data_IF_771521096768
#
_entry.id   IF_771521096768
#
_cell.length_a   1.000
_cell.length_b   1.000
_cell.length_c   1.000
_cell.angle_alpha   90.00
_cell.angle_beta   90.00
_cell.angle_gamma   90.00
#
_symmetry.space_group_name_H-M   'P 1'
#
loop_
_entity.id
_entity.type
_entity.pdbx_description
1 polymer ?
#
# COMPACT_ATOMS: atom_id res chain seq x y z
N UNK A 1 -18.73 10.07 8.10
CA UNK A 1 -18.64 8.50 7.80
C UNK A 1 -20.29 8.51 7.14
N UNK A 2 -21.11 8.96 7.29
CA UNK A 2 -22.42 9.10 6.83
C UNK A 2 -23.08 9.07 5.57
N UNK A 3 -22.47 10.19 4.91
CA UNK A 3 -22.05 10.43 3.82
C UNK A 3 -21.73 9.24 2.84
N UNK A 4 -20.39 9.00 3.48
CA UNK A 4 -19.84 7.90 2.58
C UNK A 4 -20.77 6.30 2.51
N UNK A 5 -21.21 6.29 3.30
CA UNK A 5 -22.06 5.19 3.23
C UNK A 5 -23.06 5.28 2.61
N UNK A 6 -24.19 6.61 2.45
CA UNK A 6 -25.50 6.88 1.89
C UNK A 6 -24.72 7.00 0.33
N UNK A 7 -23.54 7.38 -0.04
CA UNK A 7 -22.82 6.94 -1.24
C UNK A 7 -22.72 5.99 -1.43
N UNK A 8 -21.76 5.28 -1.09
CA UNK A 8 -21.80 3.48 -1.38
C UNK A 8 -23.70 2.98 -1.67
N UNK A 9 -24.38 2.96 -0.75
CA UNK A 9 -25.93 2.65 -1.03
C UNK A 9 -26.67 3.17 -2.06
N UNK A 10 -26.28 4.50 -2.55
CA UNK A 10 -26.62 5.42 -3.97
C UNK A 10 -26.70 4.83 -4.82
N UNK A 11 -25.05 5.10 -5.06
CA UNK A 11 -24.22 5.29 -6.38
C UNK A 11 -23.45 4.05 -6.88
N UNK A 12 -23.60 2.76 -5.73
CA UNK A 12 -22.98 1.60 -6.02
C UNK A 12 -21.55 1.48 -5.47
N UNK A 13 -20.89 0.51 -5.89
CA UNK A 13 -19.09 0.55 -5.08
C UNK A 13 -17.81 0.42 -6.74
N UNK A 14 -18.99 0.89 -7.87
CA UNK A 14 -17.90 1.21 -8.51
C UNK A 14 -16.79 2.06 -8.46
N UNK A 15 -15.37 1.86 -8.59
CA UNK A 15 -14.32 2.59 -8.33
C UNK A 15 -14.63 3.97 -9.11
N UNK A 16 -14.84 4.21 -10.38
CA UNK A 16 -14.65 5.42 -11.14
C UNK A 16 -15.80 6.16 -10.68
N UNK A 17 -16.87 5.43 -10.01
CA UNK A 17 -18.42 6.31 -9.80
C UNK A 17 -18.11 7.35 -8.38
N UNK A 18 -17.47 6.77 -7.97
CA UNK A 18 -17.37 7.05 -6.51
C UNK A 18 -16.21 7.98 -6.16
N UNK A 19 -15.12 7.36 -7.04
CA UNK A 19 -13.78 8.49 -6.79
C UNK A 19 -14.16 10.02 -6.40
N UNK A 20 -14.71 10.56 -7.75
CA UNK A 20 -15.28 11.77 -7.24
C UNK A 20 -16.01 12.07 -6.00
N UNK A 21 -16.73 12.01 -6.20
CA UNK A 21 -17.83 11.70 -4.89
C UNK A 21 -17.34 11.76 -3.31
N UNK A 22 -16.58 11.22 -3.33
CA UNK A 22 -16.04 10.52 -1.82
C UNK A 22 -14.79 11.53 -1.84
N UNK A 23 -13.93 12.59 -3.17
CA UNK A 23 -13.09 13.16 -2.47
C UNK A 23 -14.17 14.25 -2.11
N UNK A 24 -14.98 14.97 -2.99
CA UNK A 24 -16.01 15.83 -2.31
C UNK A 24 -16.57 15.48 -1.18
N UNK A 25 -16.81 14.76 -0.55
CA UNK A 25 -17.06 14.92 0.93
C UNK A 25 -16.29 14.83 1.95
N UNK A 26 -14.92 14.00 1.58
CA UNK A 26 -13.38 14.03 3.05
C UNK A 26 -13.13 15.32 2.38
N UNK A 27 -12.78 16.08 1.65
CA UNK A 27 -11.82 17.27 1.13
C UNK A 27 -11.79 18.78 2.60
N UNK A 28 -13.66 18.65 2.70
CA UNK A 28 -14.07 19.79 3.66
C UNK A 28 -12.91 19.65 5.14
N UNK A 29 -12.86 17.45 5.67
CA UNK A 29 -12.47 17.38 6.66
C UNK A 29 -10.91 17.53 6.77
N UNK A 30 -10.61 17.61 5.50
CA UNK A 30 -8.89 17.85 4.96
C UNK A 30 -8.61 18.91 5.62
N UNK A 31 -9.62 19.75 4.81
CA UNK A 31 -9.36 21.46 4.79
C UNK A 31 -9.53 21.94 6.27
N UNK A 32 -10.35 21.53 7.28
CA UNK A 32 -10.23 21.90 8.27
C UNK A 32 -9.31 21.46 9.61
N UNK A 33 -8.73 20.59 9.31
CA UNK A 33 -7.34 19.92 9.92
C UNK A 33 -6.25 20.31 9.03
N UNK A 34 -5.83 21.33 8.16
CA UNK A 34 -5.17 21.25 7.20
C UNK A 34 -3.65 21.84 8.25
N UNK A 35 -4.05 22.62 8.78
CA UNK A 35 -2.98 23.34 9.64
C UNK A 35 -2.22 22.25 10.65
N UNK A 36 -2.80 21.37 11.15
CA UNK A 36 -2.60 20.09 12.09
C UNK A 36 -1.74 19.29 11.40
N UNK A 37 -2.13 18.90 10.07
CA UNK A 37 -1.60 17.77 8.77
C UNK A 37 -0.49 18.48 8.58
N UNK A 38 -0.10 19.83 8.14
CA UNK A 38 1.23 20.42 7.75
C UNK A 38 2.17 20.84 8.66
N UNK A 39 1.04 20.72 9.73
CA UNK A 39 2.25 20.87 10.91
C UNK A 39 3.51 19.92 11.19
N UNK A 40 3.20 18.21 10.80
CA UNK A 40 4.37 17.43 10.80
C UNK A 40 5.12 17.73 9.57
N UNK A 41 6.74 17.69 9.92
CA UNK A 41 7.59 18.08 9.24
C UNK A 41 7.19 17.02 7.89
N UNK A 42 8.26 17.41 6.85
CA UNK A 42 8.43 16.21 5.71
C UNK A 42 9.54 17.27 4.73
N UNK A 43 10.16 15.87 4.67
CA UNK A 43 11.26 15.76 3.28
C UNK A 43 10.94 15.05 2.61
N UNK A 44 11.63 15.56 1.11
CA UNK A 44 11.65 14.68 0.09
C UNK A 44 13.38 14.33 -0.70
N UNK A 45 13.01 12.98 -0.47
CA UNK A 45 14.67 12.04 -1.34
C UNK A 45 14.25 11.47 -2.56
N UNK A 46 15.49 11.41 -3.00
CA UNK A 46 15.41 10.61 -4.02
C UNK A 46 16.04 9.03 -4.04
N UNK A 47 15.50 7.95 -4.18
CA UNK A 47 15.44 6.90 -3.55
C UNK A 47 16.25 5.63 -4.73
N UNK A 48 15.97 6.18 -6.13
CA UNK A 48 16.25 5.69 -7.15
C UNK A 48 17.40 6.65 -8.76
N UNK A 49 17.57 6.25 -9.69
CA UNK A 49 17.46 6.70 -10.55
C UNK A 49 16.71 7.04 -12.13
N UNK A 50 15.32 6.66 -11.56
CA UNK A 50 14.70 7.06 -12.46
C UNK A 50 13.60 8.27 -11.81
N UNK A 51 13.16 9.37 -12.59
CA UNK A 51 12.98 11.01 -12.14
C UNK A 51 11.98 10.98 -11.45
N UNK A 52 10.67 10.13 -11.24
CA UNK A 52 10.03 9.47 -10.87
C UNK A 52 10.21 8.81 -9.07
N UNK A 53 11.72 7.98 -8.92
CA UNK A 53 11.78 7.37 -8.36
C UNK A 53 12.39 8.18 -6.33
N UNK A 54 10.91 9.07 -6.19
CA UNK A 54 11.28 10.37 -4.98
C UNK A 54 10.46 9.40 -3.67
N UNK A 55 10.66 9.73 -3.12
CA UNK A 55 9.91 9.51 -1.33
C UNK A 55 9.69 10.90 -0.41
N UNK A 56 8.58 10.82 0.15
CA UNK A 56 8.40 11.72 1.45
C UNK A 56 8.57 10.85 2.63
N UNK A 57 9.38 11.56 3.28
CA UNK A 57 9.79 11.13 4.55
C UNK A 57 8.91 12.12 6.07
N UNK A 58 8.41 11.45 6.54
CA UNK A 58 7.65 12.11 8.03
C UNK A 58 8.27 11.27 9.08
N UNK A 59 9.01 12.17 9.53
CA UNK A 59 9.83 11.45 11.00
C UNK A 59 9.06 10.95 11.90
N UNK A 60 9.02 9.95 12.90
CA UNK A 60 7.94 9.78 14.07
C UNK A 60 8.05 10.95 15.17
N UNK A 61 6.64 11.25 15.62
CA UNK A 61 6.63 12.77 16.83
C UNK A 61 7.53 12.47 17.89
N UNK A 62 7.34 10.99 18.36
CA UNK A 62 8.18 10.28 19.28
C UNK A 62 9.53 10.19 18.84
N UNK A 63 10.52 10.62 18.92
CA UNK A 63 12.06 10.44 18.99
C UNK A 63 12.66 9.63 19.32
N UNK A 64 12.74 8.37 18.62
CA UNK A 64 13.47 7.36 19.02
C UNK A 64 13.70 6.41 18.17
N UNK A 65 15.21 6.16 18.04
CA UNK A 65 15.78 5.34 17.16
C UNK A 65 15.44 3.83 16.96
N UNK A 66 14.10 3.62 18.00
CA UNK A 66 13.35 1.72 17.65
C UNK A 66 12.44 2.64 17.00
N UNK A 67 11.68 3.36 16.44
CA UNK A 67 10.52 4.05 16.09
C UNK A 67 10.08 2.94 14.86
N UNK A 68 9.01 2.09 14.62
CA UNK A 68 9.25 1.38 13.76
C UNK A 68 8.65 2.26 12.57
N UNK A 69 8.96 1.24 11.00
CA UNK A 69 9.29 2.50 9.94
C UNK A 69 8.03 1.90 9.50
N UNK A 70 6.93 2.72 8.56
CA UNK A 70 5.81 2.38 7.76
C UNK A 70 6.03 2.87 6.34
N UNK A 71 6.09 2.06 5.44
CA UNK A 71 6.73 2.59 3.75
C UNK A 71 5.24 2.29 3.40
N UNK A 72 4.51 3.33 2.91
CA UNK A 72 3.32 3.23 2.09
C UNK A 72 2.85 3.60 0.70
N UNK A 73 2.90 2.70 0.44
CA UNK A 73 2.31 2.93 -1.11
C UNK A 73 1.15 2.99 -1.45
N UNK A 74 0.87 4.01 -2.25
CA UNK A 74 -0.77 4.29 -2.30
C UNK A 74 -1.62 3.57 -3.78
N UNK A 75 -2.78 3.97 -4.09
CA UNK A 75 -4.07 3.59 -5.37
C UNK A 75 -3.46 4.37 -6.53
N UNK A 76 -4.27 3.72 -7.49
CA UNK A 76 -3.97 4.84 -8.34
C UNK A 76 -4.40 4.04 -9.93
N UNK A 77 -4.38 2.68 -9.66
CA UNK A 77 -4.61 1.74 -10.94
C UNK A 77 -3.95 1.50 -12.09
N UNK A 78 -2.69 1.38 -11.55
CA UNK A 78 -0.97 0.91 -12.29
C UNK A 78 -0.93 2.54 -13.16
N UNK A 79 -2.00 2.94 -13.20
CA UNK A 79 -1.29 4.46 -14.37
C UNK A 79 -1.89 5.69 -13.85
N UNK A 80 -2.06 6.14 -12.51
CA UNK A 80 -2.21 7.19 -11.72
C UNK A 80 -1.74 7.18 -10.70
N UNK A 81 -1.96 8.47 -9.73
CA UNK A 81 -1.61 8.45 -8.42
C UNK A 81 -0.38 9.12 -8.66
N UNK A 82 0.40 9.91 -6.92
CA UNK A 82 1.19 10.78 -6.63
C UNK A 82 1.39 10.50 -5.10
N UNK A 83 3.04 10.90 -4.65
CA UNK A 83 3.05 11.07 -3.19
C UNK A 83 2.47 12.16 -2.37
N UNK A 84 1.89 12.74 -3.49
CA UNK A 84 0.87 14.35 -3.23
C UNK A 84 -0.10 14.68 -5.01
N UNK A 85 -1.68 14.21 -4.08
CA UNK A 85 -2.38 14.30 -4.89
C UNK A 85 -2.52 15.63 -5.61
N UNK A 86 -2.19 16.35 -6.58
CA UNK A 86 -2.45 17.51 -7.00
C UNK A 86 -4.05 17.55 -7.68
N UNK A 87 -4.88 17.56 -6.74
CA UNK A 87 -6.08 17.59 -7.04
C UNK A 87 -6.83 18.98 -6.34
N UNK A 88 -7.05 20.05 -6.81
CA UNK A 88 -7.08 21.13 -6.37
C UNK A 88 -8.16 21.59 -5.32
N UNK A 89 -9.08 20.34 -4.80
CA UNK A 89 -10.44 20.89 -3.86
C UNK A 89 -9.03 20.16 -2.39
N UNK A 90 -8.49 19.25 -2.93
CA UNK A 90 -7.43 18.44 -1.31
C UNK A 90 -6.55 19.35 -0.96
N UNK A 91 -5.92 20.69 -2.29
CA UNK A 91 -5.13 21.92 -1.36
C UNK A 91 -3.95 20.80 -1.43
N UNK A 92 -3.40 19.80 -1.72
CA UNK A 92 -2.54 18.90 -1.53
C UNK A 92 -1.83 18.06 -0.57
N UNK A 93 -2.70 18.54 -0.01
CA UNK A 93 -3.15 17.71 1.78
C UNK A 93 -3.01 15.33 1.81
N UNK A 94 -3.63 15.22 0.33
CA UNK A 94 -3.68 13.83 0.37
C UNK A 94 -1.83 13.22 -0.16
N UNK A 95 -1.23 12.69 0.13
CA UNK A 95 -0.77 11.81 1.41
C UNK A 95 -0.53 12.28 2.47
N UNK A 96 -0.16 13.79 2.23
CA UNK A 96 0.42 14.31 3.99
C UNK A 96 -0.11 14.14 4.76
N UNK A 97 -1.43 13.87 5.06
CA UNK A 97 -2.63 13.86 6.50
C UNK A 97 -2.19 12.20 6.62
N UNK A 98 -1.98 10.97 5.87
CA UNK A 98 -1.52 9.93 6.25
C UNK A 98 -0.12 9.79 6.70
N UNK A 99 1.42 10.50 5.98
CA UNK A 99 2.31 10.59 6.94
C UNK A 99 1.83 11.80 8.17
N UNK A 100 1.26 12.44 8.20
CA UNK A 100 0.72 13.04 9.73
C UNK A 100 0.07 12.22 10.65
N UNK A 101 -0.83 11.20 10.65
CA UNK A 101 -1.84 10.46 11.15
C UNK A 101 -0.47 9.41 11.69
N UNK A 102 0.26 8.96 11.40
CA UNK A 102 1.24 7.65 10.99
C UNK A 102 2.13 8.42 12.31
N UNK A 103 3.09 9.64 11.78
CA UNK A 103 4.04 10.06 12.48
C UNK A 103 3.42 10.32 13.74
N UNK A 104 2.73 10.82 13.85
CA UNK A 104 1.69 11.57 15.01
C UNK A 104 1.31 9.75 16.18
N UNK A 105 1.39 8.74 15.52
CA UNK A 105 1.10 7.64 16.50
C UNK A 105 2.65 6.98 16.62
N UNK A 106 3.85 7.92 16.72
CA UNK A 106 5.00 7.51 16.81
C UNK A 106 6.02 6.48 15.61
N UNK A 107 5.24 6.33 14.36
CA UNK A 107 5.64 5.51 13.55
C UNK A 107 6.18 6.65 12.51
N UNK A 108 7.64 6.65 12.02
CA UNK A 108 8.20 6.89 10.77
C UNK A 108 7.67 6.43 9.30
N UNK A 109 7.09 7.66 8.98
CA UNK A 109 6.36 6.90 7.50
C UNK A 109 7.16 7.89 6.49
N UNK A 110 7.42 6.85 5.64
CA UNK A 110 7.74 7.13 3.93
C UNK A 110 6.39 6.86 2.58
N UNK A 111 6.50 7.72 2.09
CA UNK A 111 5.82 7.63 1.11
C UNK A 111 6.65 8.01 -0.63
N UNK A 112 6.70 6.36 -1.24
CA UNK A 112 7.28 6.84 -2.42
C UNK A 112 6.77 7.24 -3.60
N UNK A 113 6.72 7.64 -4.23
CA UNK A 113 6.29 7.27 -5.93
C UNK A 113 6.98 6.30 -6.57
N UNK A 114 6.09 5.71 -7.43
CA UNK A 114 6.54 4.43 -8.20
C UNK A 114 6.17 4.85 -9.76
N UNK A 115 7.08 4.13 -10.46
CA UNK A 115 6.60 4.28 -11.67
C UNK A 115 5.59 3.88 -12.17
N UNK A 116 4.68 4.48 -13.28
CA UNK A 116 3.41 4.02 -13.87
C UNK A 116 3.04 3.56 -15.13
N UNK A 117 2.68 2.63 -15.44
CA UNK A 117 1.87 2.14 -16.80
C UNK A 117 1.60 3.60 -17.61
N UNK A 118 2.18 3.24 -19.16
CA UNK A 118 1.59 4.35 -19.79
C UNK A 118 0.55 4.55 -20.10
N UNK A 119 -0.51 5.64 -20.31
CA UNK A 119 -2.25 6.03 -20.58
C UNK A 119 -1.71 7.18 -21.00
N UNK A 120 -3.03 7.50 -21.76
CA UNK A 120 -3.63 9.02 -22.29
C UNK A 120 -3.34 10.12 -21.45
N UNK A 121 -2.64 9.97 -20.13
CA UNK A 121 -3.13 10.88 -18.99
C UNK A 121 -1.21 11.05 -18.50
N UNK A 122 -0.20 10.02 -19.26
CA UNK A 122 1.56 10.16 -18.87
C UNK A 122 1.40 8.75 -18.34
N UNK A 123 2.85 8.31 -18.13
CA UNK A 123 3.18 7.25 -17.37
C UNK A 123 4.69 7.24 -17.46
N UNK A 124 5.42 6.47 -17.18
CA UNK A 124 6.56 5.68 -17.39
C UNK A 124 7.27 4.72 -17.68
N UNK A 125 6.41 3.84 -18.42
CA UNK A 125 6.55 2.57 -19.09
C UNK A 125 6.60 1.60 -18.27
N UNK A 126 6.24 1.62 -17.36
CA UNK A 126 6.58 0.45 -16.18
C UNK A 126 5.52 -0.80 -16.65
N UNK A 127 6.31 -2.09 -16.35
CA UNK A 127 5.85 -3.13 -17.19
C UNK A 127 6.35 -3.92 -15.68
N UNK A 128 5.68 -5.12 -16.00
CA UNK A 128 6.08 -6.04 -14.51
C UNK A 128 7.44 -6.64 -14.63
N UNK A 129 8.35 -6.77 -13.80
CA UNK A 129 7.78 -6.36 -12.39
C UNK A 129 8.22 -5.00 -11.48
N UNK A 130 8.32 -4.27 -12.47
CA UNK A 130 8.79 -2.50 -11.37
C UNK A 130 8.04 -2.06 -10.62
N UNK A 131 6.89 -2.38 -10.38
CA UNK A 131 6.60 -2.06 -8.83
C UNK A 131 7.05 -2.88 -8.01
N UNK A 132 7.46 -3.99 -7.95
CA UNK A 132 8.14 -4.86 -7.22
C UNK A 132 9.55 -4.27 -6.89
N UNK A 133 10.06 -3.88 -8.38
CA UNK A 133 11.62 -3.06 -8.19
C UNK A 133 11.68 -1.46 -7.15
N UNK A 134 10.35 -1.10 -7.44
CA UNK A 134 10.17 0.07 -6.83
C UNK A 134 10.04 -0.16 -4.94
N UNK A 135 9.42 -1.23 -4.92
CA UNK A 135 9.70 -1.76 -3.26
C UNK A 135 10.98 -1.94 -3.14
N UNK A 136 11.37 -2.88 -3.51
CA UNK A 136 12.77 -3.19 -3.64
C UNK A 136 14.04 -2.11 -3.12
N UNK A 137 13.45 -1.28 -4.36
CA UNK A 137 14.68 0.37 -4.39
C UNK A 137 14.49 1.27 -2.98
N UNK A 138 12.97 1.13 -2.73
CA UNK A 138 12.99 2.15 -1.24
C UNK A 138 13.57 1.32 -0.09
N UNK A 139 13.52 -0.23 -0.33
CA UNK A 139 14.10 -1.29 1.11
C UNK A 139 15.74 -0.75 0.93
N UNK A 140 16.08 -0.34 -0.40
CA UNK A 140 17.97 -0.48 -0.40
C UNK A 140 18.18 0.69 -0.29
N UNK A 141 17.23 1.96 -0.66
CA UNK A 141 17.48 3.16 -0.17
C UNK A 141 17.67 3.24 1.64
N UNK A 142 16.39 2.98 2.45
CA UNK A 142 16.34 2.92 3.71
C UNK A 142 17.62 2.06 4.13
N UNK A 143 17.97 0.93 4.15
CA UNK A 143 19.12 0.53 4.77
C UNK A 143 20.17 1.26 4.95
N UNK A 144 20.50 1.97 3.53
CA UNK A 144 21.61 2.85 3.21
C UNK A 144 21.51 4.51 3.26
N UNK A 145 20.60 5.03 3.94
CA UNK A 145 20.68 6.37 4.67
C UNK A 145 20.67 7.03 5.82
N UNK A 146 21.76 7.73 6.12
CA UNK A 146 21.75 8.08 7.33
C UNK A 146 20.63 8.98 8.02
N UNK A 147 19.82 9.19 7.94
CA UNK A 147 18.80 10.25 7.76
C UNK A 147 17.82 10.14 9.18
N UNK A 148 17.95 8.92 9.23
CA UNK A 148 17.01 8.23 10.39
C UNK A 148 17.89 7.61 11.64
N UNK A 149 18.00 8.17 12.76
CA UNK A 149 18.63 7.93 14.20
C UNK A 149 18.80 6.65 14.40
N UNK A 150 20.25 6.04 14.81
CA UNK A 150 19.97 4.71 15.23
C UNK A 150 21.34 3.75 14.25
N UNK A 151 22.37 4.88 14.15
CA UNK A 151 23.44 4.19 13.08
C UNK A 151 23.83 2.49 14.30
N UNK A 152 23.47 1.67 14.01
CA UNK A 152 23.72 0.15 13.84
C UNK A 152 22.16 -0.42 14.64
N UNK A 153 21.41 -0.15 14.76
CA UNK A 153 20.26 -0.29 15.25
C UNK A 153 19.55 -0.81 14.00
N UNK A 154 18.83 -1.68 14.17
CA UNK A 154 18.06 -2.82 13.09
C UNK A 154 16.79 -2.17 13.22
N UNK A 155 16.35 -1.50 11.78
CA UNK A 155 15.45 -0.81 11.40
C UNK A 155 14.09 -1.70 11.32
N UNK A 156 13.09 -1.88 12.23
CA UNK A 156 12.19 -2.18 11.97
C UNK A 156 10.72 -2.08 11.15
N UNK A 157 10.72 -2.42 9.84
CA UNK A 157 9.70 -2.29 8.82
C UNK A 157 8.58 -2.57 8.17
N UNK A 158 8.01 -2.13 7.96
CA UNK A 158 6.47 -2.10 7.35
C UNK A 158 6.12 -1.86 6.33
N UNK A 159 5.56 -2.55 5.36
CA UNK A 159 4.75 -2.44 4.00
C UNK A 159 3.50 -2.02 4.18
N UNK A 160 3.00 -1.27 3.67
CA UNK A 160 1.88 -0.97 3.48
C UNK A 160 1.27 -0.59 2.03
N UNK A 161 0.02 -1.08 1.25
CA UNK A 161 -0.22 -1.16 0.28
C UNK A 161 -2.10 -0.65 0.10
N UNK A 162 -2.06 0.47 -0.45
CA UNK A 162 -3.36 0.65 -1.10
C UNK A 162 -3.74 -0.11 -2.40
N UNK A 163 -4.47 -0.43 -2.84
CA UNK A 163 -5.40 -0.74 -4.00
C UNK A 163 -3.86 -1.51 -4.88
N UNK A 164 -3.84 -0.32 -5.53
CA UNK A 164 -1.96 -0.85 -7.12
C UNK A 164 -1.01 -0.67 -5.85
N UNK A 165 -0.95 0.03 -5.06
CA UNK A 165 0.35 0.19 -4.09
C UNK A 165 0.81 -1.16 -3.56
N UNK A 166 -0.87 -2.16 -3.10
CA UNK A 166 -0.48 -3.31 -2.60
C UNK A 166 0.17 -4.25 -3.91
N UNK A 167 -0.79 -4.35 -4.94
CA UNK A 167 -0.26 -5.51 -6.16
C UNK A 167 1.36 -5.13 -6.23
N UNK A 168 2.04 -4.43 -6.18
CA UNK A 168 3.63 -3.40 -6.16
C UNK A 168 4.12 -4.26 -5.02
N UNK A 169 3.01 -4.73 -3.86
CA UNK A 169 4.18 -4.89 -2.69
C UNK A 169 3.82 -6.45 -2.95
N UNK A 170 2.47 -7.04 -3.11
CA UNK A 170 2.35 -8.20 -3.03
C UNK A 170 3.65 -8.97 -4.57
N UNK A 171 3.44 -8.04 -5.46
CA UNK A 171 4.63 -8.70 -6.67
C UNK A 171 5.89 -9.05 -5.71
N UNK A 172 6.22 -7.98 -4.67
CA UNK A 172 7.87 -7.71 -3.90
C UNK A 172 7.48 -9.37 -3.46
N UNK A 173 7.04 -9.21 -2.68
CA UNK A 173 6.87 -10.45 -1.44
C UNK A 173 6.75 -11.87 -2.13
N UNK A 174 5.75 -12.05 -3.62
CA UNK A 174 5.77 -13.38 -3.76
C UNK A 174 6.69 -13.75 -5.24
N UNK A 175 6.82 -12.75 -5.52
CA UNK A 175 7.68 -13.45 -6.91
C UNK A 175 9.22 -13.73 -6.87
N UNK A 176 9.46 -14.85 -7.20
CA UNK A 176 10.93 -15.67 -6.79
C UNK A 176 12.11 -14.93 -6.83
N UNK A 177 12.26 -13.84 -7.76
CA UNK A 177 13.03 -13.04 -7.73
C UNK A 177 13.77 -11.77 -7.05
N UNK A 178 12.85 -12.04 -6.25
CA UNK A 178 12.90 -10.91 -4.77
C UNK A 178 13.34 -12.16 -3.77
N UNK A 179 13.56 -13.47 -3.82
CA UNK A 179 13.50 -14.39 -2.99
C UNK A 179 14.86 -14.00 -1.75
N UNK A 180 15.90 -13.81 -2.56
CA UNK A 180 17.20 -13.94 -2.18
C UNK A 180 17.62 -12.81 -1.16
N UNK A 181 17.10 -11.63 -1.72
CA UNK A 181 16.79 -10.57 -1.03
C UNK A 181 15.98 -10.34 -0.05
N UNK A 182 14.75 -10.47 0.75
CA UNK A 182 14.00 -11.11 1.30
C UNK A 182 14.21 -11.60 2.29
N UNK A 183 15.02 -12.78 2.41
CA UNK A 183 15.97 -13.53 3.16
C UNK A 183 16.85 -12.52 3.94
N UNK A 184 17.74 -11.85 3.20
CA UNK A 184 18.99 -10.70 3.33
C UNK A 184 17.97 -9.76 4.52
N UNK A 185 16.58 -9.37 4.37
CA UNK A 185 16.15 -8.88 5.49
C UNK A 185 15.59 -9.28 6.81
N UNK A 186 15.59 -10.54 6.70
CA UNK A 186 15.69 -10.89 8.17
C UNK A 186 16.65 -11.69 9.21
N UNK A 187 17.84 -11.28 8.00
CA UNK A 187 19.64 -11.34 8.39
C UNK A 187 19.95 -10.42 9.70
N UNK A 188 21.43 -10.02 9.47
CA UNK A 188 21.77 -9.20 9.90
C UNK A 188 22.12 -8.07 8.74
N UNK A 189 20.98 -7.72 8.28
CA UNK A 189 21.07 -6.37 7.63
C UNK A 189 20.02 -5.59 8.43
N UNK A 190 20.43 -4.11 8.56
CA UNK A 190 20.52 -3.22 8.87
C UNK A 190 19.04 -2.74 9.08
N UNK A 191 17.97 -3.38 7.92
CA UNK A 191 16.52 -3.38 7.77
C UNK A 191 16.10 -4.93 8.24
N UNK A 192 14.66 -5.05 8.93
CA UNK A 192 14.01 -5.81 9.34
C UNK A 192 12.62 -5.97 8.81
N UNK A 193 12.42 -6.46 7.65
CA UNK A 193 10.67 -6.76 7.31
C UNK A 193 10.46 -7.55 7.59
N UNK A 194 9.23 -6.67 8.77
CA UNK A 194 8.23 -7.38 9.87
C UNK A 194 6.79 -7.66 9.48
N UNK A 195 6.31 -6.98 8.44
CA UNK A 195 4.91 -7.35 8.01
C UNK A 195 4.37 -6.22 7.20
N UNK A 196 3.19 -6.95 6.23
CA UNK A 196 2.95 -5.87 5.43
C UNK A 196 1.32 -5.75 5.39
N UNK A 197 0.72 -4.63 5.62
CA UNK A 197 -0.59 -4.33 5.59
C UNK A 197 -1.52 -3.75 4.04
N UNK A 198 -2.21 -4.81 3.64
CA UNK A 198 -2.82 -4.51 2.08
C UNK A 198 -4.13 -4.10 2.32
N UNK A 199 -4.89 -3.06 1.77
CA UNK A 199 -5.78 -2.09 2.50
C UNK A 199 -6.52 -2.39 0.51
N UNK A 200 -7.39 -2.89 0.05
CA UNK A 200 -8.81 -3.19 -0.98
C UNK A 200 -7.72 -3.60 -2.06
N UNK A 201 -6.65 -4.77 -1.98
CA UNK A 201 -5.81 -4.78 -2.89
C UNK A 201 -6.61 -5.42 -3.88
N UNK A 202 -6.72 -5.62 -5.07
CA UNK A 202 -7.22 -6.17 -6.30
C UNK A 202 -6.31 -7.78 -6.50
N UNK A 203 -6.39 -8.78 -5.84
CA UNK A 203 -5.18 -9.52 -5.36
C UNK A 203 -5.30 -10.67 -6.33
N UNK A 204 -6.62 -10.58 -7.73
CA UNK A 204 -6.93 -11.36 -8.99
C UNK A 204 -7.58 -10.34 -9.91
N UNK A 205 -7.28 -10.86 -10.86
CA UNK A 205 -7.84 -10.39 -12.35
C UNK A 205 -8.39 -11.18 -13.53
N UNK A 206 -9.48 -12.25 -12.41
CA UNK A 206 -10.26 -13.23 -13.46
C UNK A 206 -11.64 -12.69 -13.37
N UNK A 207 -12.03 -11.99 -12.84
CA UNK A 207 -13.42 -11.34 -12.82
C UNK A 207 -13.11 -9.57 -13.54
N UNK A 208 -11.90 -9.46 -13.61
CA UNK A 208 -12.00 -7.84 -14.05
C UNK A 208 -12.80 -7.82 -14.90
N UNK A 209 -13.19 -6.13 -15.13
CA UNK A 209 -14.02 -5.53 -15.92
C UNK A 209 -13.14 -5.29 -17.37
N UNK A 210 -13.79 -5.61 -18.58
CA UNK A 210 -13.40 -5.40 -19.97
C UNK A 210 -12.56 -4.10 -19.88
N UNK A 211 -13.01 -2.57 -19.11
CA UNK A 211 -12.46 -1.61 -19.14
C UNK A 211 -11.16 -1.34 -19.14
N UNK A 212 -10.67 -2.39 -18.69
CA UNK A 212 -9.23 -2.61 -17.46
C UNK A 212 -8.21 -3.64 -18.19
N UNK A 213 -8.60 -4.17 -19.62
CA UNK A 213 -7.72 -5.22 -19.82
C UNK A 213 -6.60 -4.35 -20.36
N UNK A 214 -6.68 -3.55 -21.73
CA UNK A 214 -5.50 -2.80 -21.79
C UNK A 214 -4.23 -2.40 -20.91
N UNK A 215 -4.57 -1.65 -19.86
CA UNK A 215 -3.96 -1.81 -18.68
C UNK A 215 -3.00 -2.73 -18.49
N UNK A 216 -3.64 -4.32 -17.98
CA UNK A 216 -3.32 -4.70 -17.06
C UNK A 216 -2.52 -5.37 -18.28
N UNK A 217 -2.71 -5.57 -19.34
CA UNK A 217 -1.94 -6.23 -20.72
C UNK A 217 -0.35 -5.22 -20.92
N UNK A 218 -0.86 -4.10 -20.93
CA UNK A 218 0.72 -3.41 -20.77
C UNK A 218 1.17 -3.75 -19.30
N UNK A 219 0.70 -3.97 -18.53
CA UNK A 219 1.84 -4.12 -17.68
C UNK A 219 2.10 -5.38 -17.37
N UNK A 220 0.66 -6.49 -17.55
CA UNK A 220 1.81 -7.79 -17.02
C UNK A 220 1.98 -8.94 -18.41
N UNK A 221 1.35 -8.68 -19.54
CA UNK A 221 1.48 -8.84 -20.86
C UNK A 221 0.12 -9.99 -21.00
N UNK A 222 0.35 -10.83 -21.81
CA UNK A 222 -0.98 -11.43 -21.81
C UNK A 222 -1.86 -12.14 -21.06
N UNK A 223 -3.18 -12.45 -21.28
CA UNK A 223 -4.13 -13.10 -20.64
C UNK A 223 -3.40 -14.07 -19.15
N UNK A 224 -2.80 -14.85 -20.17
CA UNK A 224 -1.97 -15.96 -19.33
C UNK A 224 -1.00 -15.21 -18.38
N UNK A 225 -0.50 -14.41 -18.77
CA UNK A 225 0.71 -14.28 -18.14
C UNK A 225 -0.15 -12.76 -16.86
N UNK A 226 -1.24 -12.32 -17.14
CA UNK A 226 -2.11 -11.40 -16.06
C UNK A 226 -2.42 -12.52 -15.32
N UNK A 227 -2.88 -13.40 -15.30
CA UNK A 227 -3.22 -14.60 -14.06
C UNK A 227 -1.93 -15.30 -13.59
N UNK A 228 -1.41 -15.33 -14.54
CA UNK A 228 0.31 -16.01 -13.96
C UNK A 228 0.86 -14.83 -13.01
N UNK A 229 0.82 -13.83 -12.99
CA UNK A 229 1.94 -12.66 -12.15
C UNK A 229 0.79 -12.25 -11.45
N UNK A 230 -0.33 -11.97 -11.28
CA UNK A 230 -0.99 -11.07 -10.43
C UNK A 230 -0.72 -12.07 -8.99
N UNK A 231 -1.09 -11.13 -8.07
CA UNK A 231 -0.77 -11.74 -6.36
C UNK A 231 -1.15 -13.26 -6.29
N UNK A 232 -2.20 -13.22 -6.69
CA UNK A 232 -3.19 -14.82 -6.92
C UNK A 232 -2.43 -15.88 -7.44
N UNK A 233 -1.96 -15.47 -8.59
CA UNK A 233 -1.28 -16.82 -9.70
C UNK A 233 0.15 -16.76 -8.99
N UNK A 234 0.83 -15.81 -8.02
CA UNK A 234 2.29 -15.52 -7.86
C UNK A 234 1.87 -16.51 -6.23
N UNK A 235 0.81 -16.56 -5.88
CA UNK A 235 0.54 -17.19 -4.48
C UNK A 235 0.11 -18.86 -4.78
N UNK A 236 0.05 -18.47 -5.94
CA UNK A 236 -0.94 -20.56 -6.12
C UNK A 236 0.89 -20.93 -6.14
N UNK A 237 1.91 -20.62 -7.53
CA UNK A 237 2.92 -20.62 -7.66
C UNK A 237 4.20 -20.67 -6.23
N UNK A 238 4.09 -20.14 -5.12
CA UNK A 238 4.64 -19.98 -3.91
C UNK A 238 4.35 -21.31 -3.55
N UNK A 239 2.98 -21.90 -3.41
CA UNK A 239 2.42 -22.77 -2.97
C UNK A 239 3.27 -24.59 -3.33
N UNK A 240 3.51 -24.01 -4.94
CA UNK A 240 3.95 -25.41 -5.28
C UNK A 240 5.48 -25.33 -4.94
N UNK A 241 6.61 -24.49 -4.15
CA UNK A 241 7.74 -24.48 -3.85
C UNK A 241 7.25 -26.05 -2.17
N UNK A 242 6.02 -25.73 -1.49
CA UNK A 242 6.03 -26.16 -0.43
C UNK A 242 6.83 -25.84 0.76
N UNK A 243 7.64 -24.46 0.94
CA UNK A 243 8.39 -23.66 1.82
C UNK A 243 7.15 -22.80 2.35
N UNK A 244 7.80 -22.79 3.98
CA UNK A 244 7.09 -22.10 4.65
C UNK A 244 7.20 -20.63 4.55
N UNK A 245 6.65 -19.29 4.91
CA UNK A 245 6.32 -18.60 4.75
C UNK A 245 8.10 -17.09 5.45
N UNK A 246 8.16 -18.17 6.49
CA UNK A 246 10.08 -17.43 6.60
C UNK A 246 10.94 -18.23 5.96
N UNK A 247 10.43 -19.57 5.25
CA UNK A 247 11.36 -19.46 4.54
C UNK A 247 11.96 -18.63 3.38
N UNK A 248 10.71 -18.61 2.65
CA UNK A 248 10.22 -17.32 1.57
C UNK A 248 10.73 -16.23 1.91
N UNK A 249 11.13 -15.47 3.31
CA UNK A 249 11.22 -14.63 3.71
C UNK A 249 10.20 -13.28 3.85
N UNK A 250 8.87 -14.30 3.17
CA UNK A 250 7.26 -13.13 3.71
C UNK A 250 7.59 -12.57 4.99
N UNK A 251 7.45 -11.78 5.52
CA UNK A 251 6.45 -11.20 6.76
C UNK A 251 5.45 -11.61 7.02
N UNK A 252 4.93 -11.38 8.42
CA UNK A 252 3.40 -11.45 8.57
C UNK A 252 2.51 -10.23 8.04
N UNK A 253 0.99 -11.18 6.97
CA UNK A 253 0.24 -10.35 6.55
C UNK A 253 -0.89 -9.85 7.35
N UNK A 254 -1.48 -8.50 6.97
CA UNK A 254 -2.56 -8.29 7.65
C UNK A 254 -3.47 -7.64 6.23
N UNK A 255 -4.93 -7.95 6.23
CA UNK A 255 -5.21 -8.17 5.28
C UNK A 255 -6.60 -6.79 6.01
N UNK A 256 -7.05 -5.54 5.27
CA UNK A 256 -7.80 -4.91 5.56
C UNK A 256 -9.00 -4.59 4.12
N UNK A 257 -10.33 -4.73 4.71
CA UNK A 257 -10.82 -3.98 3.51
C UNK A 257 -12.21 -3.55 3.82
N UNK A 258 -12.39 -2.38 3.00
CA UNK A 258 -13.55 -1.53 2.97
C UNK A 258 -14.75 -2.13 2.94
N UNK A 259 -15.52 -1.72 3.80
CA UNK A 259 -17.35 -2.41 3.63
C UNK A 259 -17.89 -2.17 2.47
N UNK A 260 -17.67 -0.97 1.98
CA UNK A 260 -18.19 -1.02 0.56
C UNK A 260 -16.84 -1.09 -0.72
N UNK A 261 -16.41 -2.11 -0.29
CA UNK A 261 -14.95 -2.52 -1.75
C UNK A 261 -16.16 -3.06 -2.89
N UNK A 262 -15.80 -3.01 -4.19
CA UNK A 262 -16.54 -3.62 -5.01
C UNK A 262 -15.96 -5.01 -5.12
N UNK A 263 -17.09 -6.10 -4.95
CA UNK A 263 -17.50 -7.37 -4.63
C UNK A 263 -16.31 -8.13 -5.06
N UNK A 264 -16.52 -8.09 -7.01
CA UNK A 264 -15.97 -8.68 -7.56
C UNK A 264 -14.39 -8.55 -7.33
N UNK A 265 -14.26 -7.25 -7.81
CA UNK A 265 -12.53 -6.85 -8.12
C UNK A 265 -11.69 -7.04 -6.65
N UNK A 266 -12.34 -6.36 -5.66
CA UNK A 266 -11.67 -6.38 -4.37
C UNK A 266 -11.94 -7.34 -3.20
N UNK A 267 -13.36 -7.94 -2.79
CA UNK A 267 -13.87 -8.22 -1.81
C UNK A 267 -13.75 -10.16 -1.87
N UNK A 268 -14.16 -10.83 -3.18
CA UNK A 268 -13.77 -11.79 -3.43
C UNK A 268 -12.20 -12.25 -3.80
N UNK A 269 -11.61 -11.59 -4.49
CA UNK A 269 -10.55 -11.61 -4.40
C UNK A 269 -9.39 -12.44 -3.37
N UNK A 270 -9.91 -11.22 -2.40
CA UNK A 270 -8.90 -11.08 -1.22
C UNK A 270 -9.28 -12.35 -0.32
N UNK A 271 -10.79 -12.64 -0.47
CA UNK A 271 -11.22 -13.97 0.49
C UNK A 271 -10.24 -15.07 -0.42
N UNK A 272 -10.52 -15.32 -1.53
CA UNK A 272 -9.74 -16.12 -2.28
C UNK A 272 -8.54 -16.46 -1.60
N UNK A 273 -7.63 -15.09 -1.83
CA UNK A 273 -6.42 -15.12 -1.84
C UNK A 273 -5.91 -15.33 0.03
N UNK A 274 -6.61 -15.10 0.93
CA UNK A 274 -6.37 -15.30 2.31
C UNK A 274 -6.91 -16.74 2.70
N UNK A 275 -7.78 -17.21 1.91
CA UNK A 275 -7.96 -18.87 1.95
C UNK A 275 -6.96 -19.55 1.44
N UNK A 276 -6.43 -19.34 1.00
CA UNK A 276 -5.19 -19.81 -0.42
C UNK A 276 -3.99 -19.84 0.46
N UNK A 277 -3.72 -18.35 0.82
CA UNK A 277 -2.58 -18.29 1.84
C UNK A 277 -2.09 -19.19 3.46
N UNK A 278 -3.69 -18.86 3.78
CA UNK A 278 -3.66 -19.89 5.19
C UNK A 278 -3.60 -21.49 4.87
N UNK A 279 -4.10 -22.03 3.75
CA UNK A 279 -3.69 -23.10 3.67
C UNK A 279 -2.40 -23.56 2.98
N UNK A 280 -1.67 -22.65 2.48
CA UNK A 280 -0.05 -22.95 1.52
C UNK A 280 0.55 -22.62 2.85
N UNK A 281 0.17 -22.00 4.12
CA UNK A 281 1.35 -21.77 5.39
C UNK A 281 0.73 -22.08 6.24
N UNK A 282 -0.25 -23.23 6.61
CA UNK A 282 -0.81 -23.57 7.54
C UNK A 282 -0.88 -22.66 8.95
N UNK A 283 -0.92 -21.27 8.65
CA UNK A 283 -1.26 -20.13 9.58
C UNK A 283 -2.08 -19.38 9.29
N UNK A 284 -3.03 -18.65 10.15
CA UNK A 284 -4.07 -17.86 9.88
C UNK A 284 -3.06 -16.26 9.37
N UNK A 285 -3.69 -15.26 8.53
CA UNK A 285 -3.69 -14.45 8.28
C UNK A 285 -4.85 -13.47 8.56
N UNK A 286 -4.17 -12.41 8.95
CA UNK A 286 -5.12 -11.56 9.85
C UNK A 286 -5.94 -10.68 9.14
N UNK A 287 -7.32 -10.79 8.70
CA UNK A 287 -8.30 -9.78 8.39
C UNK A 287 -8.93 -8.89 9.14
N UNK A 288 -9.28 -7.67 8.74
CA UNK A 288 -10.05 -6.49 9.56
C UNK A 288 -10.97 -6.06 8.27
N UNK A 289 -11.88 -6.20 8.56
CA UNK A 289 -12.82 -5.01 7.92
C UNK A 289 -12.96 -3.46 8.23
N UNK A 290 -12.64 -2.48 7.50
CA UNK A 290 -12.71 -1.34 7.69
C UNK A 290 -14.16 -0.72 7.72
N UNK A 291 -14.83 -0.73 8.56
CA UNK A 291 -16.45 0.03 8.35
C UNK A 291 -16.55 1.16 8.01
N UNK A 292 -17.77 1.37 7.30
CA UNK A 292 -18.36 2.52 6.49
C UNK A 292 -17.41 3.23 5.84
N UNK A 293 -16.35 2.58 5.25
CA UNK A 293 -15.43 3.22 4.25
C UNK A 293 -15.88 2.47 3.13
N UNK A 294 -15.68 3.27 1.76
CA UNK A 294 -15.62 2.74 0.30
C UNK A 294 -13.58 2.43 -0.58
N UNK A 295 -14.37 1.88 -1.52
CA UNK A 295 -12.67 1.76 -2.12
C UNK A 295 -11.16 3.05 -1.66
N UNK A 296 -12.15 4.13 -1.67
CA UNK A 296 -11.52 5.27 -2.08
C UNK A 296 -11.21 5.77 -0.87
N UNK A 297 -11.99 6.46 0.27
CA UNK A 297 -11.91 7.18 1.37
C UNK A 297 -10.84 6.74 2.64
N UNK A 298 -10.32 5.13 2.72
CA UNK A 298 -9.53 4.99 3.96
C UNK A 298 -7.72 5.64 4.48
N UNK A 299 -7.47 5.95 3.05
CA UNK A 299 -5.92 6.73 3.27
C UNK A 299 -6.71 8.43 3.14
N UNK A 300 -7.54 8.94 2.86
CA UNK A 300 -8.08 9.98 2.64
C UNK A 300 -8.49 10.41 4.03
N UNK A 301 -9.24 9.67 4.77
CA UNK A 301 -10.42 9.74 6.10
C UNK A 301 -8.94 10.08 7.45
N UNK A 302 -7.69 9.59 7.06
CA UNK A 302 -6.54 10.15 8.12
C UNK A 302 -6.82 11.42 8.19
N UNK A 303 -5.97 11.77 9.78
CA UNK A 303 -6.00 12.63 10.05
C UNK A 303 -7.23 14.40 9.93
N UNK A 304 -8.29 13.29 9.65
CA UNK A 304 -9.48 14.42 9.44
C UNK A 304 -10.24 13.93 10.72
N UNK A 305 -10.65 13.56 11.92
CA UNK A 305 -10.99 13.01 13.14
C UNK A 305 -12.53 12.42 12.66
N UNK A 306 -12.53 11.66 11.92
CA UNK A 306 -13.63 10.71 11.70
C UNK A 306 -13.28 9.44 10.50
N UNK A 307 -13.59 8.46 11.11
CA UNK A 307 -13.09 7.51 10.09
C UNK A 307 -11.87 6.74 10.14
N UNK A 308 -10.58 7.28 11.05
CA UNK A 308 -9.26 6.95 11.35
C UNK A 308 -9.36 5.17 12.38
N UNK A 309 -10.34 4.98 12.09
CA UNK A 309 -10.18 3.96 13.21
C UNK A 309 -9.36 2.78 12.24
N UNK A 310 -9.54 2.31 11.40
CA UNK A 310 -8.67 1.23 10.52
C UNK A 310 -7.07 1.66 10.64
N UNK A 311 -7.14 3.14 10.63
CA UNK A 311 -5.55 3.66 10.83
C UNK A 311 -4.62 3.45 12.23
N UNK A 312 -5.76 3.46 13.12
CA UNK A 312 -5.45 3.23 14.42
C UNK A 312 -5.45 1.57 14.73
N UNK A 313 -5.87 0.50 14.25
CA UNK A 313 -5.74 -0.68 14.13
C UNK A 313 -4.58 -0.72 13.48
N UNK A 314 -4.13 -0.45 12.51
CA UNK A 314 -3.13 -0.71 11.75
C UNK A 314 -2.15 -0.37 12.67
N UNK A 315 -1.71 1.07 13.19
CA UNK A 315 -0.96 1.44 14.04
C UNK A 315 -0.46 0.74 14.96
N UNK A 316 -1.72 0.14 15.70
CA UNK A 316 -1.30 -0.87 16.66
C UNK A 316 -0.68 -2.06 16.24
N UNK A 317 -1.34 -2.51 15.01
CA UNK A 317 -0.71 -4.19 14.67
C UNK A 317 0.27 -4.03 14.37
N UNK A 318 0.68 -2.61 13.84
CA UNK A 318 2.52 -2.48 13.53
C UNK A 318 3.18 -2.61 15.15
N UNK A 319 2.56 -2.00 16.16
CA UNK A 319 3.31 -2.00 17.22
C UNK A 319 3.43 -3.13 18.33
N UNK A 320 3.02 -3.57 18.07
CA UNK A 320 2.36 -5.66 18.33
C UNK A 320 3.21 -5.95 18.00
N UNK A 321 3.71 -5.83 16.62
CA UNK A 321 4.34 -6.71 16.08
C UNK A 321 6.41 -5.98 15.67
N UNK A 322 6.47 -5.02 16.21
CA UNK A 322 7.11 -4.52 16.08
C UNK A 322 8.47 -5.07 17.45
#
# INVERSE_FOLDING_TARGET
MEALKNLSLTTGTSIMEILFPTIKILAPHLQKNRNAILSVPRSTHTYGSHPRQTLDLYPSSTASSTSPILIFFYGGGLTRGDKILEVPILDKLVYHNLGSFFSKQGITTIIPDYRRVDSETGGEGAIYPSGGEDVSAVLHWLSKTDLLDGKGNKREVYLMGNSAGGLHIATYLLEPRFLEERKSWQGEANVSLKGAVEVGVPFSFEEALAGRNDMLEKYYGSDKDILARCPYGLLKAVGESKKSREELGIPRLLVMNSEYDPVDEILNPNDAFVKLGEKIWEEKIEVVKIEGHNHISPPMALSTGEGEEWGEKAAAWIKINS
#
